data_IF_926006633772
#
_entry.id   IF_926006633772
#
_cell.length_a   1.000
_cell.length_b   1.000
_cell.length_c   1.000
_cell.angle_alpha   90.00
_cell.angle_beta   90.00
_cell.angle_gamma   90.00
#
_symmetry.space_group_name_H-M   'P 1'
#
loop_
_entity.id
_entity.type
_entity.pdbx_description
1 polymer ?
#
# COMPACT_ATOMS: atom_id res chain seq x y z
N UNK A 1 -5.19 8.37 17.49
CA UNK A 1 -4.17 7.99 16.53
C UNK A 1 -4.27 6.13 16.89
N UNK A 2 -4.58 5.50 16.14
CA UNK A 2 -4.89 3.93 16.08
C UNK A 2 -3.20 3.80 16.57
N UNK A 3 -2.45 3.11 17.40
CA UNK A 3 -1.48 2.34 17.87
C UNK A 3 -0.85 1.61 16.66
N UNK A 4 -1.59 0.96 15.72
CA UNK A 4 -1.31 0.09 14.82
C UNK A 4 -0.79 0.97 13.61
N UNK A 5 -1.26 2.49 13.33
CA UNK A 5 -1.06 3.35 12.58
C UNK A 5 0.25 3.80 12.53
N UNK A 6 0.68 4.39 13.83
CA UNK A 6 1.56 4.98 14.39
C UNK A 6 2.81 3.82 14.93
N UNK A 7 2.60 2.70 14.66
CA UNK A 7 3.66 1.53 14.63
C UNK A 7 3.95 1.13 13.13
N UNK A 8 2.98 1.15 12.33
CA UNK A 8 3.43 1.44 10.47
C UNK A 8 4.10 2.24 10.29
N UNK A 9 3.71 3.25 10.51
CA UNK A 9 4.78 4.56 10.83
C UNK A 9 5.92 4.67 10.97
N UNK A 10 6.21 4.22 11.84
CA UNK A 10 7.69 3.97 12.85
C UNK A 10 8.31 3.40 12.20
N UNK A 11 7.91 1.88 11.87
CA UNK A 11 8.12 0.92 10.55
C UNK A 11 8.94 1.60 9.59
N UNK A 12 8.34 2.09 8.96
CA UNK A 12 8.13 2.83 7.46
C UNK A 12 9.96 3.64 7.64
N UNK A 13 9.57 4.41 9.12
CA UNK A 13 10.80 5.66 8.59
C UNK A 13 11.91 4.80 9.24
N UNK A 14 12.49 3.88 10.42
CA UNK A 14 12.92 2.92 10.64
C UNK A 14 13.73 2.19 9.56
N UNK A 15 12.39 1.76 8.42
CA UNK A 15 13.06 1.17 7.71
C UNK A 15 13.87 1.94 5.92
N UNK A 16 13.75 3.27 6.28
CA UNK A 16 13.92 3.88 5.66
C UNK A 16 15.22 4.53 5.82
N UNK A 17 15.18 4.86 7.44
CA UNK A 17 16.76 5.17 7.68
C UNK A 17 17.71 4.47 8.30
N UNK A 18 17.23 3.11 8.13
CA UNK A 18 18.20 1.65 8.26
C UNK A 18 18.91 1.48 6.28
N UNK A 19 17.62 1.71 5.49
CA UNK A 19 18.36 1.71 4.27
C UNK A 19 19.07 2.77 3.72
N UNK A 20 19.47 3.39 4.35
CA UNK A 20 20.72 4.45 3.78
C UNK A 20 21.71 4.11 4.73
N UNK A 21 21.57 4.02 6.00
CA UNK A 21 22.49 2.96 7.01
C UNK A 21 23.29 1.30 5.71
N UNK A 22 22.93 1.15 5.37
CA UNK A 22 22.46 -0.40 4.86
C UNK A 22 23.04 0.17 3.29
N UNK A 23 22.82 0.88 2.67
CA UNK A 23 23.74 1.54 1.83
C UNK A 23 25.02 1.75 1.74
N UNK A 24 25.47 2.57 3.24
CA UNK A 24 26.68 3.17 3.40
C UNK A 24 27.93 2.02 3.55
N UNK A 25 26.98 1.19 4.40
CA UNK A 25 28.00 -0.24 4.78
C UNK A 25 28.13 -1.43 3.64
N UNK A 26 27.34 -1.35 2.45
CA UNK A 26 27.29 -1.85 1.21
C UNK A 26 28.42 -1.11 0.74
N UNK A 27 28.51 0.45 0.05
CA UNK A 27 29.17 1.30 -0.57
C UNK A 27 30.92 0.74 0.09
N UNK A 28 31.15 0.47 1.33
CA UNK A 28 31.89 0.31 2.06
C UNK A 28 32.73 -0.99 1.46
N UNK A 29 31.64 -2.07 1.90
CA UNK A 29 32.03 -3.43 1.72
C UNK A 29 32.79 -3.81 0.06
N UNK A 30 31.58 -2.93 -1.08
CA UNK A 30 32.52 -2.71 -2.23
C UNK A 30 33.49 -2.02 -2.79
N UNK A 31 34.03 -0.60 -2.30
CA UNK A 31 34.98 -0.20 -1.94
C UNK A 31 36.25 -1.37 -1.55
N UNK A 32 35.86 -1.92 -0.42
CA UNK A 32 37.05 -2.61 0.59
C UNK A 32 37.01 -3.51 -0.38
N UNK A 33 36.52 -4.65 -0.58
CA UNK A 33 36.63 -5.59 -1.25
C UNK A 33 37.48 -5.73 -2.97
N UNK A 34 37.30 -4.20 -3.19
CA UNK A 34 38.87 -3.87 -4.00
C UNK A 34 40.36 -3.62 -3.67
N UNK A 35 40.28 -4.03 -2.36
CA UNK A 35 41.56 -3.90 -1.83
C UNK A 35 42.48 -5.27 -1.45
N UNK A 36 43.56 -5.73 -1.87
CA UNK A 36 44.33 -6.42 -1.61
C UNK A 36 43.83 -7.56 0.02
N UNK A 37 43.17 -7.46 0.64
CA UNK A 37 42.66 -8.41 1.85
C UNK A 37 41.50 -9.33 1.98
N UNK A 38 40.38 -9.31 0.76
CA UNK A 38 39.04 -9.62 1.14
C UNK A 38 38.73 -10.60 -0.49
N UNK A 39 38.57 -11.90 -0.44
CA UNK A 39 38.73 -13.03 -1.18
C UNK A 39 37.57 -12.05 -2.26
N UNK A 40 37.48 -12.68 -3.17
CA UNK A 40 36.99 -12.44 -4.63
C UNK A 40 35.35 -12.94 -4.40
N UNK A 41 35.13 -14.04 -3.69
CA UNK A 41 34.01 -14.98 -3.15
C UNK A 41 33.27 -13.63 -2.19
N UNK A 42 33.53 -12.78 -1.35
CA UNK A 42 33.10 -11.90 -0.94
C UNK A 42 32.54 -10.41 -1.26
N UNK A 43 33.21 -9.91 -2.65
CA UNK A 43 32.95 -8.89 -3.57
C UNK A 43 31.17 -8.76 -3.38
N UNK A 44 30.49 -9.98 -4.07
CA UNK A 44 29.10 -10.41 -4.19
C UNK A 44 28.07 -9.60 -3.02
N UNK A 45 29.34 -9.67 -1.71
CA UNK A 45 27.98 -8.99 -0.25
C UNK A 45 27.38 -7.66 -0.94
N UNK A 46 28.69 -6.67 -0.91
CA UNK A 46 28.50 -5.38 -1.44
C UNK A 46 27.30 -5.28 -2.14
N UNK A 47 27.10 -5.90 -3.52
CA UNK A 47 25.99 -6.03 -4.59
C UNK A 47 24.69 -6.38 -4.04
N UNK A 48 24.92 -7.75 -3.14
CA UNK A 48 23.36 -7.93 -2.14
C UNK A 48 22.93 -7.10 -1.26
N UNK A 49 23.94 -6.19 -0.31
CA UNK A 49 23.58 -5.42 0.59
C UNK A 49 23.06 -4.04 -0.16
N UNK A 50 23.53 -3.24 -1.28
CA UNK A 50 22.96 -2.37 -2.38
C UNK A 50 21.71 -3.13 -2.57
N UNK A 51 20.65 -3.87 -2.76
CA UNK A 51 19.36 -4.93 -3.19
C UNK A 51 19.14 -4.57 -1.83
N UNK A 52 19.33 -5.12 -1.11
CA UNK A 52 18.83 -5.45 0.24
C UNK A 52 18.45 -3.67 0.92
N UNK A 53 19.29 -2.49 0.70
CA UNK A 53 18.93 -1.10 1.17
C UNK A 53 18.06 -0.91 0.01
N UNK A 54 17.94 -0.63 -1.21
CA UNK A 54 17.04 -0.21 -2.34
C UNK A 54 15.49 -0.82 -1.68
N UNK A 55 15.59 -1.97 -1.20
CA UNK A 55 14.26 -3.06 -1.33
C UNK A 55 13.58 -2.34 -0.02
N UNK A 56 14.17 -2.13 0.90
CA UNK A 56 14.09 -1.95 2.80
C UNK A 56 13.38 -0.01 2.41
N UNK A 57 14.24 0.45 1.63
CA UNK A 57 13.61 1.79 1.23
C UNK A 57 12.16 1.69 0.60
N UNK A 58 12.05 0.47 -0.44
CA UNK A 58 10.88 0.72 -1.21
C UNK A 58 9.84 0.31 0.35
N UNK A 59 10.02 -0.66 0.45
CA UNK A 59 9.10 -1.47 2.30
C UNK A 59 8.96 -0.26 3.18
N UNK A 60 9.77 0.73 3.41
CA UNK A 60 9.92 1.75 4.23
C UNK A 60 8.70 2.80 3.70
N UNK A 61 9.21 3.32 2.42
CA UNK A 61 8.15 3.81 1.70
C UNK A 61 6.72 3.25 1.50
N UNK A 62 6.08 2.05 1.35
CA UNK A 62 4.97 1.53 1.53
C UNK A 62 4.62 1.43 3.04
N UNK A 63 5.25 1.52 3.97
CA UNK A 63 4.91 1.32 4.85
C UNK A 63 4.17 2.58 5.78
N UNK A 64 5.02 3.72 5.04
CA UNK A 64 4.78 5.36 5.27
C UNK A 64 3.76 5.89 4.64
N UNK A 65 3.32 5.01 3.51
CA UNK A 65 2.34 5.71 2.84
C UNK A 65 1.03 5.01 2.77
N UNK A 66 0.95 3.67 3.73
CA UNK A 66 -0.10 3.11 3.54
C UNK A 66 -0.24 3.32 5.05
N UNK A 67 0.30 3.70 5.77
CA UNK A 67 -0.07 3.99 7.40
C UNK A 67 -1.85 4.68 7.47
N UNK A 68 -1.92 5.02 6.73
CA UNK A 68 -3.20 5.70 6.78
C UNK A 68 -4.80 5.13 5.76
N UNK A 69 -4.07 4.20 5.04
CA UNK A 69 -4.94 3.43 4.61
C UNK A 69 -4.77 2.10 4.84
N UNK A 70 -5.49 1.05 3.98
CA UNK A 70 -6.04 -0.04 4.68
C UNK A 70 -4.83 -1.24 3.64
N UNK A 71 -3.95 -1.82 3.95
CA UNK A 71 -3.50 -2.58 3.33
C UNK A 71 -4.04 -3.62 2.49
N UNK A 72 -3.37 -3.77 1.47
CA UNK A 72 -4.26 -4.99 0.62
C UNK A 72 -3.45 -6.77 1.47
N UNK A 73 -4.02 -7.14 1.61
CA UNK A 73 -3.93 -8.22 2.57
C UNK A 73 -2.31 -9.24 1.17
N UNK A 74 -2.88 -9.33 -0.31
CA UNK A 74 -1.77 -9.75 -1.29
C UNK A 74 -0.38 -8.88 -1.12
N UNK A 75 -0.49 -7.44 -0.52
CA UNK A 75 0.72 -7.04 -0.84
C UNK A 75 1.63 -7.12 0.52
N UNK A 76 0.88 -7.33 1.82
CA UNK A 76 1.50 -7.71 2.64
C UNK A 76 2.47 -9.02 2.40
N UNK A 77 1.48 -10.40 2.43
CA UNK A 77 1.89 -11.52 1.49
C UNK A 77 3.29 -11.42 0.91
N UNK A 78 3.25 -10.37 -0.28
CA UNK A 78 4.65 -10.08 -1.14
C UNK A 78 5.58 -9.71 -0.59
N UNK A 79 5.47 -8.70 -0.22
CA UNK A 79 6.27 -8.06 1.13
C UNK A 79 6.49 -8.91 2.18
N UNK A 80 6.11 -10.12 2.69
CA UNK A 80 6.94 -10.93 3.78
C UNK A 80 7.40 -11.59 2.46
N UNK A 81 7.20 -12.08 1.63
CA UNK A 81 8.02 -13.28 0.79
C UNK A 81 9.19 -12.63 -0.26
N UNK A 82 9.35 -11.41 -0.55
CA UNK A 82 10.30 -10.42 -0.32
C UNK A 82 11.15 -10.27 0.10
N UNK A 83 11.39 -9.91 1.36
CA UNK A 83 11.55 -10.35 2.92
C UNK A 83 12.80 -11.37 2.61
N UNK A 84 12.06 -12.39 3.10
CA UNK A 84 12.40 -13.75 3.46
C UNK A 84 13.18 -14.21 1.80
N UNK A 85 12.73 -14.20 0.49
CA UNK A 85 13.69 -14.00 -0.36
C UNK A 85 15.41 -13.48 -0.54
N UNK A 86 15.14 -11.94 0.00
CA UNK A 86 16.27 -11.66 -0.10
C UNK A 86 17.31 -12.07 1.08
N UNK A 87 16.56 -12.23 2.01
CA UNK A 87 17.56 -12.64 3.31
C UNK A 87 18.20 -14.21 3.00
N UNK A 88 17.87 -14.73 2.24
CA UNK A 88 18.05 -16.64 2.01
C UNK A 88 19.06 -16.29 1.06
N UNK A 89 19.26 -15.06 0.00
CA UNK A 89 19.98 -14.98 -0.87
C UNK A 89 20.83 -14.23 -0.29
N UNK A 90 21.12 -13.55 0.58
CA UNK A 90 22.01 -12.92 1.60
C UNK A 90 23.17 -13.89 1.97
N UNK A 91 23.94 -14.31 1.36
CA UNK A 91 25.12 -15.09 1.59
C UNK A 91 25.67 -15.14 2.92
N UNK A 92 25.42 -16.53 3.29
CA UNK A 92 26.07 -16.56 4.75
C UNK A 92 27.39 -16.79 5.06
N UNK A 93 27.96 -16.76 4.11
CA UNK A 93 29.35 -16.88 3.43
C UNK A 93 30.06 -15.66 3.33
N UNK A 94 29.24 -14.70 2.95
CA UNK A 94 29.77 -13.08 3.65
C UNK A 94 29.80 -13.07 4.62
N UNK A 95 28.93 -13.41 6.12
CA UNK A 95 28.97 -12.88 7.31
C UNK A 95 30.41 -13.68 8.51
N UNK A 96 30.98 -14.79 7.49
CA UNK A 96 32.74 -14.71 8.11
C UNK A 96 33.31 -13.72 8.37
N UNK A 97 33.45 -12.76 7.02
CA UNK A 97 34.11 -11.51 6.68
C UNK A 97 33.86 -10.56 7.60
N UNK A 98 32.42 -10.26 7.04
CA UNK A 98 31.95 -9.19 8.25
C UNK A 98 30.91 -9.37 8.51
N UNK A 99 31.14 -9.89 9.98
CA UNK A 99 30.06 -10.20 10.81
C UNK A 99 28.81 -9.30 11.02
N UNK A 100 29.18 -7.81 11.19
CA UNK A 100 27.77 -6.93 11.09
C UNK A 100 27.07 -7.29 10.03
N UNK A 101 26.92 -8.06 8.72
CA UNK A 101 26.01 -8.23 7.95
C UNK A 101 25.13 -9.19 8.63
N UNK A 102 25.36 -9.88 9.22
CA UNK A 102 24.36 -10.66 9.98
C UNK A 102 23.22 -10.01 11.04
N UNK A 103 24.06 -8.99 11.86
CA UNK A 103 23.20 -8.05 12.51
C UNK A 103 21.82 -6.99 11.43
N UNK A 104 22.57 -6.64 10.19
CA UNK A 104 22.04 -6.19 9.08
C UNK A 104 20.73 -7.08 8.89
N UNK A 105 20.78 -7.79 8.63
CA UNK A 105 20.15 -9.26 8.27
C UNK A 105 19.17 -9.15 9.25
N UNK A 106 19.09 -9.74 10.37
CA UNK A 106 18.38 -9.88 11.10
C UNK A 106 17.09 -8.69 11.28
N UNK A 107 18.28 -7.30 11.69
CA UNK A 107 17.70 -6.09 12.19
C UNK A 107 16.91 -5.84 10.95
N UNK A 108 16.46 -5.88 9.70
CA UNK A 108 15.83 -5.60 8.61
C UNK A 108 14.52 -6.72 8.56
N UNK A 109 14.39 -8.02 9.08
CA UNK A 109 13.65 -9.27 9.45
C UNK A 109 12.80 -8.17 10.49
N UNK A 110 13.17 -7.59 11.80
CA UNK A 110 12.48 -7.39 12.51
C UNK A 110 11.69 -6.46 12.35
N UNK A 111 12.46 -5.05 11.22
CA UNK A 111 11.68 -3.80 11.34
C UNK A 111 10.49 -4.18 10.06
N UNK A 112 10.82 -5.35 9.23
CA UNK A 112 9.78 -5.37 8.34
C UNK A 112 8.66 -5.96 9.37
N UNK A 113 8.91 -7.20 10.21
CA UNK A 113 7.93 -7.52 11.39
C UNK A 113 7.10 -6.49 12.06
N UNK A 114 7.49 -5.44 12.50
CA UNK A 114 6.91 -4.28 13.26
C UNK A 114 6.26 -3.79 12.66
N UNK A 115 6.13 -3.28 11.50
CA UNK A 115 4.83 -3.18 9.88
C UNK A 115 3.95 -3.68 9.82
N UNK A 116 4.29 -5.09 10.24
CA UNK A 116 2.82 -6.12 9.96
C UNK A 116 1.90 -6.12 10.54
N UNK A 117 0.72 -6.19 10.19
CA UNK A 117 -0.69 -5.53 11.01
C UNK A 117 -0.66 -6.44 12.05
N UNK A 118 -0.34 -8.11 12.23
CA UNK A 118 -0.57 -9.10 13.31
C UNK A 118 -1.68 -9.35 13.27
N UNK A 119 -1.84 -10.31 14.38
CA UNK A 119 -2.96 -10.76 14.77
C UNK A 119 -4.05 -9.68 14.88
N UNK A 120 -4.02 -8.75 15.46
CA UNK A 120 -4.71 -7.60 15.92
C UNK A 120 -5.65 -7.01 14.48
N UNK A 121 -4.70 -7.19 13.08
CA UNK A 121 -5.24 -7.18 11.83
C UNK A 121 -5.45 -5.46 11.98
N UNK A 122 -6.38 -5.35 10.55
CA UNK A 122 -6.48 -3.97 9.80
C UNK A 122 -8.24 -3.84 9.82
N UNK A 123 -8.22 -4.25 11.50
CA UNK A 123 -9.43 -3.89 12.13
C UNK A 123 -9.89 -2.41 12.23
N UNK A 124 -8.59 -1.53 12.73
CA UNK A 124 -8.85 -0.40 13.12
C UNK A 124 -8.20 0.64 11.96
N UNK A 125 -7.76 -0.27 10.75
CA UNK A 125 -7.07 1.00 10.10
C UNK A 125 -8.09 1.79 9.16
N UNK A 126 -7.90 2.85 8.96
CA UNK A 126 -9.33 3.47 8.18
C UNK A 126 -8.90 2.90 7.15
N UNK A 127 -10.53 2.23 6.24
CA UNK A 127 -10.52 2.27 4.99
C UNK A 127 -10.38 3.23 4.72
N UNK A 128 -10.41 2.96 3.33
CA UNK A 128 -10.60 3.86 2.02
C UNK A 128 -11.93 3.38 2.05
N UNK A 129 -12.87 4.55 2.15
CA UNK A 129 -14.20 4.56 2.11
C UNK A 129 -14.10 4.21 0.74
N UNK A 130 -14.07 3.51 -0.01
CA UNK A 130 -14.21 3.65 -2.04
C UNK A 130 -14.89 4.80 -1.40
N UNK A 131 -14.43 5.75 -2.50
CA UNK A 131 -14.80 7.13 -3.47
C UNK A 131 -16.01 6.25 -3.80
N UNK A 132 -16.78 5.74 -3.54
CA UNK A 132 -18.03 5.51 -4.42
C UNK A 132 -18.74 6.72 -4.58
N UNK A 133 -18.81 6.82 -5.98
CA UNK A 133 -19.28 8.69 -6.57
C UNK A 133 -20.49 9.52 -5.87
N UNK A 134 -20.51 8.80 -4.52
CA UNK A 134 -22.01 9.40 -3.68
C UNK A 134 -21.49 9.40 -2.60
N UNK A 135 -20.37 9.90 -2.12
CA UNK A 135 -20.29 10.62 -1.07
C UNK A 135 -19.70 12.40 -0.99
N UNK A 136 -20.92 12.68 -1.36
CA UNK A 136 -20.48 14.57 -0.49
C UNK A 136 -19.83 14.91 0.66
N UNK A 137 -18.95 15.57 0.94
CA UNK A 137 -18.52 16.45 1.49
C UNK A 137 -18.78 16.44 3.07
N UNK A 138 -18.14 15.74 3.64
CA UNK A 138 -18.27 15.60 5.43
C UNK A 138 -18.52 17.45 5.37
N UNK A 139 -20.03 17.72 5.68
CA UNK A 139 -19.97 18.70 6.26
C UNK A 139 -20.57 18.39 7.58
N UNK A 140 -19.68 18.96 9.05
CA UNK A 140 -19.96 18.98 10.11
C UNK A 140 -20.90 19.71 10.49
N UNK A 141 -22.12 19.78 11.13
CA UNK A 141 -23.11 20.85 11.85
C UNK A 141 -24.13 20.54 12.61
N UNK A 142 -24.23 21.02 14.08
CA UNK A 142 -24.43 20.66 15.32
C UNK A 142 -25.97 20.32 15.26
N UNK A 143 -26.86 19.67 15.96
CA UNK A 143 -28.29 19.25 16.03
C UNK A 143 -29.46 20.51 15.56
N UNK A 144 -30.31 20.63 15.21
CA UNK A 144 -32.03 20.47 15.32
C UNK A 144 -32.49 20.49 14.18
N UNK A 145 -33.88 19.68 14.82
CA UNK A 145 -35.36 19.82 14.51
C UNK A 145 -35.78 19.62 13.21
N UNK A 146 -36.78 18.60 12.71
CA UNK A 146 -37.56 18.72 12.13
C UNK A 146 -38.42 19.52 11.33
N UNK A 147 -38.39 19.44 9.88
CA UNK A 147 -39.87 19.33 9.31
C UNK A 147 -40.19 18.81 8.37
N UNK A 148 -40.83 18.10 7.72
CA UNK A 148 -41.26 16.91 6.72
C UNK A 148 -41.76 18.20 5.60
N UNK A 149 -41.15 18.30 4.15
CA UNK A 149 -42.35 18.87 3.19
C UNK A 149 -42.12 17.93 1.97
N UNK A 150 -42.78 17.00 1.31
CA UNK A 150 -42.84 17.03 0.38
C UNK A 150 -42.18 17.06 -1.21
N UNK A 151 -41.35 16.50 -1.16
CA UNK A 151 -40.78 16.61 -2.92
C UNK A 151 -41.47 15.29 -3.57
N UNK A 152 -42.29 14.92 -4.79
CA UNK A 152 -42.67 13.96 -5.64
C UNK A 152 -42.03 12.60 -5.58
N UNK A 153 -42.27 11.30 -4.89
CA UNK A 153 -41.77 10.36 -5.20
C UNK A 153 -41.70 9.57 -7.30
N UNK A 154 -42.60 10.40 -8.36
CA UNK A 154 -41.87 10.08 -9.34
C UNK A 154 -41.19 10.56 -9.95
N UNK A 155 -39.93 12.04 -9.16
CA UNK A 155 -38.88 12.08 -9.56
C UNK A 155 -37.68 11.21 -9.28
N UNK A 156 -37.62 10.37 -8.26
CA UNK A 156 -37.00 9.55 -7.82
C UNK A 156 -37.53 8.16 -8.40
N UNK A 157 -38.36 7.48 -9.34
CA UNK A 157 -38.23 6.63 -9.94
C UNK A 157 -37.49 6.92 -11.34
N UNK A 158 -37.78 8.09 -12.33
CA UNK A 158 -37.72 8.73 -13.45
C UNK A 158 -35.72 8.21 -13.77
N UNK A 159 -34.99 9.05 -12.59
CA UNK A 159 -33.96 8.98 -11.86
C UNK A 159 -33.23 8.24 -12.14
N UNK A 160 -33.67 6.21 -11.51
CA UNK A 160 -33.17 5.20 -11.07
C UNK A 160 -33.56 4.31 -12.81
N UNK A 161 -34.48 4.56 -13.69
CA UNK A 161 -34.62 4.40 -14.94
C UNK A 161 -33.84 4.62 -15.75
N UNK A 162 -33.68 5.97 -15.75
CA UNK A 162 -32.13 5.95 -16.15
C UNK A 162 -31.03 5.77 -16.60
N UNK A 163 -31.14 5.53 -15.14
CA UNK A 163 -29.74 4.53 -14.70
C UNK A 163 -29.13 2.93 -15.03
N UNK A 164 -30.83 2.43 -15.25
CA UNK A 164 -31.02 1.47 -15.25
C UNK A 164 -30.40 1.01 -17.33
N UNK A 165 -30.95 2.33 -17.86
CA UNK A 165 -30.75 2.60 -19.24
C UNK A 165 -29.79 2.63 -19.64
N UNK A 166 -28.87 3.09 -18.93
CA UNK A 166 -27.42 3.67 -18.66
C UNK A 166 -27.05 2.32 -19.13
N UNK A 167 -27.06 1.35 -17.56
CA UNK A 167 -26.40 -0.10 -18.06
C UNK A 167 -26.65 -0.97 -18.73
N UNK A 168 -28.17 -1.02 -19.32
CA UNK A 168 -28.20 -1.64 -20.73
C UNK A 168 -27.19 -1.76 -21.90
N UNK A 169 -27.15 -0.21 -22.06
CA UNK A 169 -26.14 0.48 -22.87
C UNK A 169 -24.79 0.54 -22.90
N UNK A 170 -24.48 -0.07 -21.70
CA UNK A 170 -23.36 -0.07 -21.34
C UNK A 170 -22.50 -1.64 -21.27
N UNK A 171 -23.59 -2.29 -21.08
CA UNK A 171 -23.62 -3.69 -21.10
C UNK A 171 -23.73 -3.98 -22.81
N UNK A 172 -23.99 -3.20 -24.04
CA UNK A 172 -24.18 -3.41 -24.99
C UNK A 172 -25.69 -4.35 -25.47
N UNK A 173 -26.66 -4.65 -24.86
CA UNK A 173 -27.86 -5.17 -24.55
C UNK A 173 -28.66 -4.46 -25.87
N UNK A 174 -28.56 -2.97 -25.57
CA UNK A 174 -29.49 -1.95 -26.23
C UNK A 174 -28.24 -1.03 -27.07
N UNK A 175 -28.80 -0.24 -28.01
CA UNK A 175 -28.00 0.27 -28.98
C UNK A 175 -27.84 1.97 -28.65
N UNK A 176 -27.16 2.57 -28.68
CA UNK A 176 -27.16 4.18 -28.98
C UNK A 176 -28.70 4.65 -29.18
N UNK A 177 -29.39 4.40 -30.57
CA UNK A 177 -30.70 5.23 -31.21
C UNK A 177 -32.14 4.82 -29.87
N UNK A 178 -31.97 3.48 -29.36
CA UNK A 178 -32.67 2.48 -28.46
C UNK A 178 -32.51 3.23 -27.33
N UNK A 179 -31.46 3.49 -26.86
CA UNK A 179 -31.08 4.33 -25.80
C UNK A 179 -31.68 5.95 -25.23
N UNK A 180 -31.81 6.52 -26.68
CA UNK A 180 -31.93 7.95 -26.70
C UNK A 180 -33.21 8.24 -27.23
N UNK A 181 -34.44 7.09 -28.10
CA UNK A 181 -35.65 7.15 -27.74
C UNK A 181 -36.26 6.68 -26.08
N UNK A 182 -35.55 5.79 -24.98
CA UNK A 182 -36.39 5.70 -24.14
C UNK A 182 -36.08 6.54 -23.13
N UNK A 183 -34.49 7.10 -23.40
CA UNK A 183 -34.25 8.59 -22.42
C UNK A 183 -35.27 9.52 -22.27
N UNK A 184 -35.79 9.94 -24.15
CA UNK A 184 -36.57 11.20 -23.99
C UNK A 184 -38.36 11.10 -23.01
N UNK A 185 -38.25 9.33 -23.60
CA UNK A 185 -39.68 9.24 -22.91
C UNK A 185 -39.61 9.24 -21.60
N UNK A 186 -38.97 9.07 -20.76
CA UNK A 186 -38.61 9.03 -19.19
C UNK A 186 -38.25 10.13 -18.63
N UNK A 187 -38.08 11.26 -19.84
CA UNK A 187 -37.97 12.65 -19.35
C UNK A 187 -39.33 13.40 -20.12
N UNK A 188 -40.03 12.83 -20.43
CA UNK A 188 -40.99 13.41 -20.81
C UNK A 188 -40.61 14.61 -22.09
N UNK A 189 -40.12 14.20 -23.14
CA UNK A 189 -39.18 15.25 -23.50
C UNK A 189 -40.01 14.82 -25.61
#
# INVERSE_FOLDING_TARGET
MDKLIIRRLIAGILLFVFAIIAWQESYRVVAYAGTLYIPKSAQGAGGTGLILSILAGIIGIIYSVTCNKRPLKWLEWAICIVAIIITLLASTESTKYYPDLNLFRWSFIILVALGLPLKKGFKNMPFEEKINNNSSYATTKPPVNNTSESISSEKKSNLNDLRDLKKLLDDGIITNEEFDAKKKQILNL
#
